data_IF_076851285988
#
_entry.id   IF_076851285988
#
_cell.length_a   1.000
_cell.length_b   1.000
_cell.length_c   1.000
_cell.angle_alpha   90.00
_cell.angle_beta   90.00
_cell.angle_gamma   90.00
#
_symmetry.space_group_name_H-M   'P 1'
#
loop_
_entity.id
_entity.type
_entity.pdbx_description
1 polymer ?
#
# COMPACT_ATOMS: atom_id res chain seq x y z
N UNK A 1 7.82 -1.80 -15.56
CA UNK A 1 6.89 -3.42 -16.05
C UNK A 1 6.31 -4.35 -14.54
N UNK A 2 5.85 -5.08 -15.07
CA UNK A 2 4.86 -5.58 -13.37
C UNK A 2 5.51 -5.81 -12.60
N UNK A 3 7.11 -6.34 -12.65
CA UNK A 3 7.54 -6.93 -11.66
C UNK A 3 8.07 -5.71 -11.14
N UNK A 4 8.09 -4.44 -11.44
CA UNK A 4 8.58 -2.99 -10.66
C UNK A 4 7.62 -2.83 -9.77
N UNK A 5 6.15 -3.27 -9.89
CA UNK A 5 5.42 -2.71 -9.50
C UNK A 5 5.29 -3.42 -8.21
N UNK A 6 5.49 -4.81 -8.09
CA UNK A 6 5.52 -5.65 -6.87
C UNK A 6 7.02 -5.48 -6.29
N UNK A 7 7.99 -4.66 -7.08
CA UNK A 7 9.65 -4.56 -5.99
C UNK A 7 8.54 -3.63 -5.20
N UNK A 8 7.97 -2.35 -5.91
CA UNK A 8 7.79 -1.37 -4.81
C UNK A 8 6.91 -1.56 -3.91
N UNK A 9 5.86 -2.20 -4.27
CA UNK A 9 5.16 -2.40 -3.17
C UNK A 9 5.52 -2.96 -1.87
N UNK A 10 6.22 -4.42 -2.39
CA UNK A 10 7.55 -4.97 -1.12
C UNK A 10 7.51 -3.78 -0.37
N UNK A 11 8.77 -3.33 -1.20
CA UNK A 11 9.57 -2.07 -0.08
C UNK A 11 8.74 -1.42 0.15
N UNK A 12 7.54 -0.58 0.18
CA UNK A 12 6.72 -0.08 1.18
C UNK A 12 5.93 -0.87 2.19
N UNK A 13 5.22 -1.75 1.95
CA UNK A 13 5.07 -2.19 2.87
C UNK A 13 6.36 -2.65 3.70
N UNK A 14 7.23 -3.26 3.37
CA UNK A 14 8.70 -3.19 4.63
C UNK A 14 8.65 -1.94 5.12
N UNK A 15 8.62 -0.46 4.59
CA UNK A 15 8.99 0.48 5.47
C UNK A 15 8.14 0.89 6.41
N UNK A 16 6.44 0.48 5.77
CA UNK A 16 5.43 0.56 6.75
C UNK A 16 5.37 -0.48 7.93
N UNK A 17 5.98 -1.61 7.84
CA UNK A 17 6.54 -2.46 8.40
C UNK A 17 7.20 -1.90 9.76
N UNK A 18 8.45 -1.51 9.37
CA UNK A 18 9.65 -0.54 9.93
C UNK A 18 9.09 0.38 10.89
N UNK A 19 8.06 1.52 10.35
CA UNK A 19 7.38 2.16 10.61
C UNK A 19 6.66 2.14 12.29
N UNK A 20 5.61 1.05 12.12
CA UNK A 20 4.88 0.54 12.86
C UNK A 20 5.80 0.14 14.43
N UNK A 21 7.18 -0.54 14.25
CA UNK A 21 8.17 -0.43 15.23
C UNK A 21 9.05 0.73 15.89
N UNK A 22 8.43 1.98 15.45
CA UNK A 22 9.07 3.20 15.47
C UNK A 22 8.47 3.95 16.85
N UNK A 23 9.25 4.19 17.84
CA UNK A 23 8.70 5.63 18.93
C UNK A 23 8.34 6.29 18.85
N UNK A 24 8.57 6.83 17.84
CA UNK A 24 8.08 8.05 16.92
C UNK A 24 7.16 8.24 16.69
N UNK A 25 6.39 9.56 16.70
CA UNK A 25 5.02 9.42 15.80
C UNK A 25 5.37 9.13 14.65
N UNK A 26 4.23 8.56 14.31
CA UNK A 26 4.05 7.66 12.67
C UNK A 26 2.90 8.14 12.01
N UNK A 27 1.92 8.58 12.19
CA UNK A 27 0.94 8.86 11.50
C UNK A 27 0.88 9.92 10.18
N UNK A 28 1.76 10.33 10.21
CA UNK A 28 2.27 11.69 8.87
C UNK A 28 2.40 10.47 8.07
N UNK A 29 3.51 9.16 8.48
CA UNK A 29 4.34 8.94 7.65
C UNK A 29 3.55 7.38 6.83
N UNK A 30 2.88 6.92 7.68
CA UNK A 30 1.73 5.80 7.47
C UNK A 30 0.87 6.66 6.61
N UNK A 31 0.58 7.23 6.53
CA UNK A 31 -0.54 8.18 5.43
C UNK A 31 0.60 8.95 4.55
N UNK A 32 1.70 8.62 4.41
CA UNK A 32 2.19 8.68 2.80
C UNK A 32 2.42 7.15 2.18
N UNK A 33 2.64 6.53 3.03
CA UNK A 33 2.45 5.01 2.94
C UNK A 33 1.56 4.43 1.87
N UNK A 34 0.11 4.76 2.73
CA UNK A 34 -0.88 4.64 2.41
C UNK A 34 -1.31 5.34 0.82
N UNK A 35 -0.67 6.08 0.77
CA UNK A 35 -0.80 6.51 -0.81
C UNK A 35 -0.09 5.68 -1.91
N UNK A 36 1.21 5.93 -1.05
CA UNK A 36 2.07 4.87 -2.45
C UNK A 36 1.85 3.31 -2.61
N UNK A 37 1.50 3.15 -1.84
CA UNK A 37 0.86 1.40 -1.98
C UNK A 37 -0.57 1.82 -2.70
N UNK A 38 -1.15 2.67 -2.48
CA UNK A 38 -2.27 2.97 -3.75
C UNK A 38 -2.24 3.02 -5.02
N UNK A 39 -1.01 3.81 -5.17
CA UNK A 39 -0.09 4.04 -6.45
C UNK A 39 -0.15 3.30 -7.22
N UNK A 40 0.59 1.88 -6.24
CA UNK A 40 1.26 0.68 -7.14
C UNK A 40 0.18 -0.09 -6.87
N UNK A 41 -0.90 -0.42 -6.34
CA UNK A 41 -1.80 -1.00 -6.83
C UNK A 41 -2.80 -0.83 -8.17
N UNK A 42 -3.41 0.68 -7.92
CA UNK A 42 -3.43 0.92 -9.43
C UNK A 42 -2.87 0.74 -10.62
N UNK A 43 -1.18 0.78 -10.56
CA UNK A 43 -0.26 0.62 -11.13
C UNK A 43 -0.69 -0.58 -11.96
N UNK A 44 -0.58 -1.69 -11.04
CA UNK A 44 -0.32 -3.17 -11.07
C UNK A 44 -2.14 -3.53 -11.98
N UNK A 45 -3.05 -3.07 -11.80
CA UNK A 45 -4.51 -3.36 -12.25
C UNK A 45 -4.67 -3.25 -13.36
N UNK A 46 -4.09 -1.28 -13.48
CA UNK A 46 -4.34 -1.11 -14.92
C UNK A 46 -3.44 -2.30 -16.00
N UNK A 47 -2.30 -2.20 -15.55
CA UNK A 47 -1.24 -3.12 -16.41
C UNK A 47 -0.82 -4.32 -16.37
N UNK A 48 -2.09 -4.97 -15.86
CA UNK A 48 -2.37 -6.51 -15.64
C UNK A 48 -3.29 -6.80 -17.03
N UNK A 49 -2.95 -7.86 -17.54
CA UNK A 49 -3.86 -8.64 -18.57
C UNK A 49 -4.30 -10.09 -17.91
N UNK A 50 -3.95 -9.98 -16.72
CA UNK A 50 -4.48 -11.49 -16.15
C UNK A 50 -6.03 -10.79 -15.03
N UNK A 51 -6.78 -11.51 -15.44
CA UNK A 51 -8.14 -11.39 -14.59
C UNK A 51 -8.13 -11.86 -12.94
N UNK A 52 -6.82 -12.63 -12.07
CA UNK A 52 -6.71 -13.01 -10.98
C UNK A 52 -5.52 -11.77 -10.14
N UNK A 53 -4.77 -11.03 -10.60
CA UNK A 53 -4.00 -10.33 -10.57
C UNK A 53 -4.81 -8.60 -11.09
N UNK A 54 -5.69 -8.70 -11.34
CA UNK A 54 -6.53 -7.53 -11.75
C UNK A 54 -7.89 -7.27 -10.44
N UNK A 55 -7.82 -8.95 -9.84
CA UNK A 55 -8.64 -9.36 -8.82
C UNK A 55 -7.79 -8.44 -7.29
N UNK A 56 -6.72 -9.13 -7.13
CA UNK A 56 -6.04 -9.03 -6.33
C UNK A 56 -4.85 -7.19 -5.99
N UNK A 57 -5.61 -6.60 -7.12
CA UNK A 57 -5.06 -5.20 -6.78
C UNK A 57 -6.51 -4.69 -6.26
N UNK A 58 -7.37 -4.83 -6.55
CA UNK A 58 -8.69 -4.42 -6.11
C UNK A 58 -8.42 -5.22 -4.59
N UNK A 59 -8.22 -6.10 -3.79
CA UNK A 59 -8.23 -6.59 -2.67
C UNK A 59 -7.28 -5.86 -2.37
N UNK A 60 -6.12 -5.52 -2.75
CA UNK A 60 -5.11 -4.53 -1.78
C UNK A 60 -5.70 -2.99 -1.67
N UNK A 61 -6.67 -2.61 -2.30
CA UNK A 61 -7.03 -1.23 -2.26
C UNK A 61 -7.46 -1.44 -1.22
N UNK A 62 -8.46 -2.31 -1.32
CA UNK A 62 -9.55 -2.25 0.34
C UNK A 62 -8.77 -2.10 1.43
N UNK A 63 -7.81 -3.42 1.46
CA UNK A 63 -6.78 -3.31 2.79
C UNK A 63 -5.87 -2.22 2.94
N UNK A 64 -5.77 -1.31 1.88
CA UNK A 64 -5.18 0.40 2.30
C UNK A 64 -6.11 0.87 2.84
N UNK A 65 -7.42 0.78 2.04
CA UNK A 65 -7.95 1.98 2.69
C UNK A 65 -8.95 1.40 4.16
N UNK A 66 -9.14 -0.07 4.33
CA UNK A 66 -8.67 0.07 5.91
C UNK A 66 -7.80 0.52 6.88
N UNK A 67 -6.41 0.41 5.99
CA UNK A 67 -5.00 0.82 7.16
C UNK A 67 -5.04 2.21 7.38
N UNK A 68 -5.59 3.03 5.90
CA UNK A 68 -5.36 4.47 6.02
C UNK A 68 -7.09 4.90 7.19
N UNK A 69 -7.55 4.56 7.08
CA UNK A 69 -9.03 4.73 8.19
C UNK A 69 -8.37 4.23 9.69
N UNK A 70 -7.35 3.66 9.53
CA UNK A 70 -6.87 3.36 11.11
C UNK A 70 -6.00 4.35 11.38
N UNK A 71 -5.27 4.72 10.46
CA UNK A 71 -4.32 5.39 10.77
C UNK A 71 -4.79 7.01 10.72
N UNK A 72 -5.98 7.54 10.15
CA UNK A 72 -6.65 8.29 10.71
C UNK A 72 -7.69 8.74 11.69
N UNK A 73 -7.63 7.38 12.21
CA UNK A 73 -8.68 7.29 13.46
C UNK A 73 -7.68 7.28 14.56
N UNK A 74 -6.44 7.17 14.97
CA UNK A 74 -5.51 6.96 15.95
C UNK A 74 -4.68 8.36 16.25
N UNK A 75 -5.03 9.75 15.58
CA UNK A 75 -5.09 10.43 15.80
C UNK A 75 -5.66 11.66 16.66
#
# INVERSE_FOLDING_TARGET
GISQELYRLALHLLEMERSLKSPEPIGRRLDFLTQELNREANTLGSKSQDAEMTRCSVDIKVLIEQIKEQVQNVE
#
